data_IF_779910604844
#
_entry.id   IF_779910604844
#
_cell.length_a   1.000
_cell.length_b   1.000
_cell.length_c   1.000
_cell.angle_alpha   90.00
_cell.angle_beta   90.00
_cell.angle_gamma   90.00
#
_symmetry.space_group_name_H-M   'P 1'
#
loop_
_entity.id
_entity.type
_entity.pdbx_description
1 polymer ?
#
# COMPACT_ATOMS: atom_id res chain seq x y z
N UNK A 1 -0.17 -28.03 -18.75
CA UNK A 1 -0.33 -29.08 -18.02
C UNK A 1 -0.27 -28.06 -16.70
N UNK A 2 -1.09 -28.66 -15.57
CA UNK A 2 -1.02 -28.45 -14.45
C UNK A 2 0.03 -29.16 -13.62
N UNK A 3 1.08 -27.99 -12.83
CA UNK A 3 1.93 -29.21 -11.49
C UNK A 3 0.53 -29.46 -11.03
N UNK A 4 0.99 -31.34 -10.74
CA UNK A 4 0.33 -31.79 -9.38
C UNK A 4 0.61 -31.41 -8.32
N UNK A 5 -0.52 -30.91 -7.27
CA UNK A 5 -0.12 -29.82 -5.59
C UNK A 5 -0.39 -31.61 -4.69
N UNK A 6 -0.57 -32.77 -5.17
CA UNK A 6 -0.58 -33.99 -4.11
C UNK A 6 0.60 -34.89 -4.19
N UNK A 7 1.29 -35.63 -2.99
CA UNK A 7 2.26 -36.36 -2.97
C UNK A 7 2.05 -37.51 -3.58
N UNK A 8 2.55 -38.36 -4.69
CA UNK A 8 2.57 -39.76 -5.16
C UNK A 8 2.01 -40.83 -4.30
N UNK A 9 0.67 -41.38 -4.06
CA UNK A 9 0.26 -42.23 -2.74
C UNK A 9 1.26 -43.65 -3.42
N UNK A 10 1.80 -43.85 -4.19
CA UNK A 10 2.78 -45.08 -4.69
C UNK A 10 4.02 -45.29 -5.16
N UNK A 11 5.26 -46.33 -5.18
CA UNK A 11 6.07 -45.51 -5.97
C UNK A 11 6.28 -46.19 -7.28
N UNK A 12 5.09 -46.17 -8.07
CA UNK A 12 4.86 -46.67 -9.39
C UNK A 12 4.26 -44.91 -9.97
N UNK A 13 3.70 -44.44 -9.20
CA UNK A 13 3.02 -43.26 -9.07
C UNK A 13 4.04 -41.67 -9.07
N UNK A 14 5.07 -42.27 -8.26
CA UNK A 14 5.95 -41.34 -8.03
C UNK A 14 7.39 -41.63 -9.07
N UNK A 15 7.43 -42.40 -9.78
CA UNK A 15 8.54 -42.98 -10.72
C UNK A 15 7.93 -41.89 -12.26
N UNK A 16 6.42 -42.65 -12.35
CA UNK A 16 5.51 -41.31 -13.62
C UNK A 16 5.55 -40.40 -13.15
N UNK A 17 5.19 -39.60 -12.39
CA UNK A 17 5.53 -38.23 -11.92
C UNK A 17 7.04 -37.96 -12.43
N UNK A 18 8.48 -38.48 -11.88
CA UNK A 18 9.55 -38.17 -12.04
C UNK A 18 9.76 -38.24 -13.23
N UNK A 19 8.82 -38.77 -13.97
CA UNK A 19 9.48 -39.15 -15.98
C UNK A 19 9.14 -38.30 -16.29
N UNK A 20 7.49 -37.70 -16.18
CA UNK A 20 6.68 -36.82 -16.75
C UNK A 20 7.50 -35.52 -16.35
N UNK A 21 8.33 -35.25 -15.10
CA UNK A 21 9.13 -33.96 -14.60
C UNK A 21 10.23 -33.77 -15.70
N UNK A 22 10.74 -35.20 -16.13
CA UNK A 22 11.90 -35.26 -16.37
C UNK A 22 11.60 -34.64 -18.06
N UNK A 23 10.72 -34.83 -18.41
CA UNK A 23 10.11 -34.63 -19.67
C UNK A 23 10.12 -33.23 -19.63
N UNK A 24 9.02 -32.66 -19.49
CA UNK A 24 9.40 -31.30 -19.16
C UNK A 24 10.18 -30.58 -19.29
N UNK A 25 10.95 -30.69 -18.23
CA UNK A 25 12.35 -30.33 -18.21
C UNK A 25 12.99 -30.18 -19.56
N UNK A 26 12.99 -31.46 -20.33
CA UNK A 26 13.78 -31.13 -21.81
C UNK A 26 12.98 -30.23 -22.30
N UNK A 27 11.53 -30.18 -22.82
CA UNK A 27 11.05 -29.36 -23.68
C UNK A 27 11.40 -27.60 -23.61
N UNK A 28 11.44 -27.82 -21.82
CA UNK A 28 11.39 -26.51 -21.70
C UNK A 28 12.82 -26.01 -22.23
N UNK A 29 14.34 -26.83 -21.48
CA UNK A 29 15.38 -26.58 -22.45
C UNK A 29 15.55 -26.48 -23.69
N UNK A 30 14.72 -27.18 -24.42
CA UNK A 30 14.68 -26.41 -26.17
C UNK A 30 13.75 -25.69 -26.01
N UNK A 31 12.88 -24.84 -25.54
CA UNK A 31 12.33 -23.89 -25.69
C UNK A 31 13.04 -22.82 -25.19
N UNK A 32 13.62 -22.76 -24.32
CA UNK A 32 14.86 -21.51 -23.98
C UNK A 32 16.13 -21.98 -24.86
N UNK A 33 16.18 -22.78 -25.02
CA UNK A 33 17.77 -22.97 -26.27
C UNK A 33 17.16 -22.28 -28.09
N UNK A 34 15.84 -22.75 -28.15
CA UNK A 34 15.31 -22.28 -29.29
C UNK A 34 14.91 -20.27 -29.15
N UNK A 35 14.61 -19.88 -28.26
CA UNK A 35 14.96 -18.70 -27.59
C UNK A 35 15.80 -17.82 -27.96
N UNK A 36 17.04 -18.13 -27.18
CA UNK A 36 18.30 -18.06 -27.41
C UNK A 36 19.01 -17.96 -28.78
N UNK A 37 19.14 -18.99 -29.70
CA UNK A 37 19.14 -18.77 -30.63
C UNK A 37 18.11 -17.93 -31.66
N UNK A 38 16.93 -17.63 -31.69
CA UNK A 38 16.22 -16.96 -32.34
C UNK A 38 16.84 -15.12 -31.75
N UNK A 39 18.13 -14.60 -30.87
CA UNK A 39 18.09 -13.33 -30.67
C UNK A 39 16.83 -12.99 -29.40
N UNK A 40 15.54 -13.73 -28.54
CA UNK A 40 14.71 -12.86 -28.29
C UNK A 40 15.28 -13.11 -26.46
N UNK A 41 16.21 -12.92 -26.13
CA UNK A 41 16.83 -13.01 -25.29
C UNK A 41 18.41 -11.81 -24.92
N UNK A 42 18.39 -11.22 -24.20
CA UNK A 42 19.05 -9.82 -24.01
C UNK A 42 19.99 -10.78 -23.28
N UNK A 43 21.55 -10.21 -24.29
CA UNK A 43 22.77 -11.22 -24.09
C UNK A 43 23.74 -11.58 -22.68
N UNK A 44 22.68 -10.79 -21.79
CA UNK A 44 23.36 -11.37 -19.91
C UNK A 44 21.76 -10.89 -19.48
N UNK A 45 21.42 -12.56 -19.34
CA UNK A 45 20.57 -12.39 -18.09
C UNK A 45 21.12 -12.94 -16.72
N UNK A 46 21.73 -11.90 -16.04
CA UNK A 46 22.04 -11.84 -14.36
C UNK A 46 21.65 -13.21 -13.78
N UNK A 47 22.34 -14.16 -13.43
CA UNK A 47 21.40 -15.28 -12.98
C UNK A 47 20.47 -14.90 -11.46
N UNK A 48 21.54 -13.56 -10.74
CA UNK A 48 20.89 -13.21 -9.79
C UNK A 48 19.47 -13.08 -10.03
N UNK A 49 19.05 -11.39 -11.10
CA UNK A 49 17.91 -11.48 -11.27
C UNK A 49 17.21 -12.71 -11.48
N UNK A 50 17.27 -13.33 -12.47
CA UNK A 50 16.45 -14.69 -13.45
C UNK A 50 16.40 -15.54 -11.73
N UNK A 51 17.51 -15.98 -10.68
CA UNK A 51 16.98 -16.80 -9.57
C UNK A 51 15.94 -15.75 -8.57
N UNK A 52 16.37 -14.83 -8.49
CA UNK A 52 14.87 -13.77 -7.71
C UNK A 52 13.40 -13.52 -8.42
N UNK A 53 13.66 -13.44 -9.45
CA UNK A 53 12.23 -13.40 -10.27
C UNK A 53 11.65 -15.06 -10.24
N UNK A 54 12.19 -16.14 -9.99
CA UNK A 54 12.17 -17.83 -9.89
C UNK A 54 11.44 -17.78 -8.58
N UNK A 55 12.23 -17.26 -7.47
CA UNK A 55 11.94 -17.58 -5.63
C UNK A 55 10.31 -16.50 -5.87
N UNK A 56 10.04 -14.89 -6.50
CA UNK A 56 9.47 -14.50 -5.99
C UNK A 56 7.78 -15.39 -6.93
N UNK A 57 8.05 -16.20 -8.03
CA UNK A 57 6.92 -17.01 -8.85
C UNK A 57 6.99 -18.15 -7.61
N UNK A 58 7.96 -18.97 -7.19
CA UNK A 58 7.38 -19.97 -5.98
C UNK A 58 7.04 -19.43 -4.71
N UNK A 59 7.47 -18.66 -4.31
CA UNK A 59 6.60 -18.12 -2.92
C UNK A 59 5.48 -17.88 -3.14
N UNK A 60 5.06 -17.18 -4.47
CA UNK A 60 3.64 -16.51 -4.81
C UNK A 60 2.56 -18.04 -4.73
N UNK A 61 3.62 -19.17 -5.65
CA UNK A 61 2.44 -20.51 -5.61
C UNK A 61 2.88 -20.96 -4.79
N UNK A 62 3.53 -21.10 -3.62
CA UNK A 62 3.54 -21.99 -2.56
C UNK A 62 2.71 -21.06 -1.47
N UNK A 63 2.32 -20.01 -1.61
CA UNK A 63 1.52 -18.70 -0.51
C UNK A 63 -0.06 -19.34 -1.40
N UNK A 64 -0.16 -19.59 -2.57
CA UNK A 64 -1.48 -19.94 -3.48
C UNK A 64 -1.57 -21.02 -3.13
N UNK A 65 -1.25 -22.01 -2.69
CA UNK A 65 -1.44 -23.60 -2.79
C UNK A 65 -1.73 -23.38 -0.86
N UNK A 66 -1.04 -22.66 -0.08
CA UNK A 66 -1.46 -22.65 1.26
C UNK A 66 -2.52 -21.93 1.66
N UNK A 67 -3.16 -21.01 1.24
CA UNK A 67 -4.33 -20.52 1.03
C UNK A 67 -5.49 -21.63 0.60
N UNK A 68 -5.29 -22.12 -0.77
CA UNK A 68 -5.96 -23.03 -0.85
C UNK A 68 -6.61 -24.34 0.21
N UNK A 69 -5.29 -24.83 1.28
CA UNK A 69 -5.25 -25.80 2.20
C UNK A 69 -6.12 -24.96 2.97
N UNK A 70 -6.27 -24.23 3.16
CA UNK A 70 -6.88 -23.36 4.50
C UNK A 70 -8.37 -23.36 4.64
N UNK A 71 -9.12 -23.73 3.40
CA UNK A 71 -10.50 -23.42 2.78
C UNK A 71 -11.06 -25.06 2.72
N UNK A 72 -10.99 -25.94 3.17
CA UNK A 72 -11.48 -27.06 3.41
C UNK A 72 -12.28 -27.17 4.39
N UNK A 73 -13.72 -27.24 4.98
CA UNK A 73 -14.38 -27.26 6.04
C UNK A 73 -14.25 -28.03 7.15
N UNK A 74 -13.76 -27.59 8.33
CA UNK A 74 -13.66 -28.88 9.70
C UNK A 74 -15.10 -28.50 10.40
N UNK A 75 -16.14 -29.26 11.01
CA UNK A 75 -17.08 -28.63 11.27
C UNK A 75 -16.68 -28.21 12.80
N UNK A 76 -18.16 -27.35 13.48
CA UNK A 76 -17.59 -26.73 14.69
C UNK A 76 -17.75 -27.38 15.64
N UNK A 77 -16.83 -26.99 16.98
CA UNK A 77 -16.90 -27.71 18.38
C UNK A 77 -18.11 -26.27 18.63
N UNK A 78 -19.19 -27.50 19.28
CA UNK A 78 -20.44 -25.84 20.17
C UNK A 78 -20.14 -24.85 20.87
N UNK A 79 -20.55 -23.94 20.95
CA UNK A 79 -21.01 -22.61 22.29
C UNK A 79 -20.62 -23.01 23.42
N UNK A 80 -19.63 -22.12 24.13
CA UNK A 80 -20.12 -21.87 25.15
C UNK A 80 -18.72 -20.78 25.84
N UNK A 81 -18.58 -19.49 25.73
CA UNK A 81 -18.50 -18.72 27.04
C UNK A 81 -18.61 -17.19 26.40
N UNK A 82 -18.96 -16.72 26.84
CA UNK A 82 -19.19 -14.76 26.74
C UNK A 82 -17.84 -14.48 27.02
N UNK A 83 -17.56 -13.59 25.19
CA UNK A 83 -16.22 -12.54 26.20
C UNK A 83 -17.00 -11.37 26.07
N UNK A 84 -16.70 -10.51 27.16
CA UNK A 84 -17.29 -9.04 27.49
C UNK A 84 -17.01 -7.98 26.33
N UNK A 85 -17.79 -7.36 26.40
CA UNK A 85 -17.67 -5.97 25.20
C UNK A 85 -16.12 -5.72 25.41
N UNK A 86 -15.85 -5.11 24.21
CA UNK A 86 -14.18 -4.81 24.02
C UNK A 86 -13.86 -3.41 24.69
N UNK A 87 -12.88 -3.44 25.55
CA UNK A 87 -11.82 -2.29 25.57
C UNK A 87 -10.64 -1.87 24.79
N UNK A 88 -10.93 -2.61 23.96
CA UNK A 88 -9.96 -2.40 22.84
C UNK A 88 -9.21 -1.79 22.05
N UNK A 89 -8.78 -0.56 23.04
CA UNK A 89 -8.19 0.86 22.12
C UNK A 89 -6.74 1.58 22.43
N UNK A 90 -6.37 1.13 23.80
CA UNK A 90 -5.07 1.11 24.68
C UNK A 90 -4.20 0.36 24.60
N UNK A 91 -4.87 -1.41 24.87
CA UNK A 91 -3.62 -2.23 24.92
C UNK A 91 -3.15 -2.12 23.52
N UNK A 92 -4.01 -2.17 21.65
CA UNK A 92 -3.83 -2.62 20.86
C UNK A 92 -2.18 -1.48 20.41
N UNK A 93 -2.23 -0.03 20.57
CA UNK A 93 -1.48 0.68 20.90
C UNK A 93 0.30 0.60 21.22
N UNK A 94 0.03 0.27 22.37
CA UNK A 94 1.06 -0.33 23.48
C UNK A 94 1.92 -1.13 22.52
N UNK A 95 1.11 -2.62 22.15
CA UNK A 95 1.67 -3.57 21.49
C UNK A 95 2.25 -3.19 20.51
N UNK A 96 1.65 -2.37 19.83
CA UNK A 96 2.27 -2.09 18.37
C UNK A 96 3.59 -1.10 18.54
N UNK A 97 3.69 -0.19 19.69
CA UNK A 97 4.87 0.43 20.01
C UNK A 97 6.25 -0.39 20.31
N UNK A 98 5.65 -1.25 20.87
CA UNK A 98 6.51 -2.45 21.25
C UNK A 98 7.15 -3.26 20.40
N UNK A 99 6.32 -3.77 19.11
CA UNK A 99 6.68 -4.10 17.99
C UNK A 99 7.83 -3.41 17.08
N UNK A 100 7.04 -2.28 17.17
CA UNK A 100 8.03 -1.19 16.38
C UNK A 100 9.30 -0.50 17.29
N UNK A 101 9.96 -0.57 18.70
CA UNK A 101 10.97 -1.01 19.07
C UNK A 101 12.01 -2.30 18.51
N UNK A 102 10.78 -3.29 18.68
CA UNK A 102 11.76 -4.71 17.98
C UNK A 102 12.49 -4.70 16.21
N UNK A 103 11.49 -3.63 15.62
CA UNK A 103 11.79 -3.53 14.34
C UNK A 103 12.84 -2.38 13.95
N UNK A 104 12.75 -1.42 14.87
CA UNK A 104 14.50 -0.49 15.17
C UNK A 104 15.38 -1.59 15.89
N UNK A 105 15.64 -2.03 16.42
CA UNK A 105 16.32 -2.96 17.03
C UNK A 105 16.98 -4.67 15.98
N UNK A 106 16.06 -4.33 15.51
CA UNK A 106 16.26 -5.72 14.51
C UNK A 106 16.46 -5.41 12.94
N UNK A 107 15.82 -4.63 12.80
CA UNK A 107 16.48 -4.04 11.14
C UNK A 107 17.74 -2.94 11.42
N UNK A 108 18.27 -2.44 12.71
CA UNK A 108 19.46 -1.56 13.12
C UNK A 108 18.83 0.16 12.47
N UNK A 109 17.75 0.46 12.35
CA UNK A 109 17.30 1.85 11.83
C UNK A 109 16.81 2.47 12.80
N UNK A 110 16.58 3.46 13.06
CA UNK A 110 15.07 4.85 13.55
C UNK A 110 14.19 5.07 12.89
N UNK A 111 13.45 5.22 13.64
CA UNK A 111 12.42 5.18 13.17
C UNK A 111 11.87 6.68 13.52
N UNK A 112 11.25 7.48 12.44
CA UNK A 112 11.16 9.19 12.47
C UNK A 112 9.86 9.22 12.66
N UNK A 113 8.65 8.32 11.91
CA UNK A 113 6.81 8.29 12.29
C UNK A 113 6.93 7.24 11.89
N UNK A 114 5.98 6.95 12.55
CA UNK A 114 5.04 5.33 12.45
C UNK A 114 3.66 6.16 12.41
N UNK A 115 2.86 5.50 11.88
CA UNK A 115 0.92 5.42 12.13
C UNK A 115 0.38 4.57 11.24
N UNK A 116 -0.61 4.36 11.59
CA UNK A 116 -1.44 3.47 10.55
C UNK A 116 -1.55 4.21 8.90
N UNK A 117 -1.51 3.27 8.03
CA UNK A 117 -1.78 3.19 6.70
C UNK A 117 -3.14 3.19 6.13
N UNK A 118 -3.73 4.16 5.11
CA UNK A 118 -5.00 3.26 4.84
C UNK A 118 -5.34 1.93 4.43
N UNK A 119 -6.53 1.55 5.75
CA UNK A 119 -6.46 -0.09 5.67
C UNK A 119 -7.99 -0.26 6.42
N UNK A 120 -8.59 -1.27 6.95
CA UNK A 120 -9.73 -1.47 6.64
C UNK A 120 -9.96 -0.96 8.62
N UNK A 121 -9.16 -0.70 9.29
CA UNK A 121 -9.32 0.12 10.88
C UNK A 121 -9.22 1.52 10.67
N UNK A 122 -8.44 2.24 9.41
CA UNK A 122 -8.58 3.85 9.56
C UNK A 122 -9.77 3.89 8.31
N UNK A 123 -9.88 3.29 7.88
CA UNK A 123 -11.30 3.37 6.82
C UNK A 123 -12.79 3.01 7.73
N UNK A 124 -12.96 2.29 8.69
CA UNK A 124 -13.81 1.91 9.23
C UNK A 124 -14.61 0.82 8.84
N UNK A 125 -13.76 0.15 8.05
CA UNK A 125 -14.37 -1.49 7.62
C UNK A 125 -13.71 -2.60 8.26
N UNK A 126 -13.08 -2.05 9.54
CA UNK A 126 -12.47 -3.12 10.80
C UNK A 126 -13.50 -4.31 10.43
N UNK A 127 -13.16 -5.58 11.08
CA UNK A 127 -13.60 -6.68 11.29
C UNK A 127 -12.83 -7.49 12.33
N UNK A 128 -13.14 -8.69 12.71
CA UNK A 128 -12.41 -9.08 13.80
C UNK A 128 -10.63 -9.55 13.79
N UNK A 129 -11.18 -9.82 12.00
CA UNK A 129 -9.73 -10.51 11.53
C UNK A 129 -8.74 -9.71 10.87
N UNK A 130 -9.00 -8.14 11.19
CA UNK A 130 -8.49 -7.10 10.66
C UNK A 130 -6.85 -6.94 10.84
N UNK A 131 -6.05 -7.14 10.17
CA UNK A 131 -4.74 -7.05 10.56
C UNK A 131 -4.11 -5.03 10.84
N UNK A 132 -3.03 -4.98 11.32
CA UNK A 132 -3.10 -3.75 11.46
C UNK A 132 -1.78 -3.42 10.79
N UNK A 133 -2.26 -2.79 9.68
CA UNK A 133 -1.08 -2.32 8.56
C UNK A 133 -0.60 -0.76 9.22
N UNK A 134 0.72 -0.96 10.05
CA UNK A 134 1.41 -0.27 10.12
C UNK A 134 2.99 0.60 9.30
N UNK A 135 2.60 1.62 8.94
CA UNK A 135 3.84 2.38 7.75
C UNK A 135 4.61 3.25 8.80
N UNK A 136 5.95 3.24 8.60
CA UNK A 136 7.23 3.81 8.69
C UNK A 136 7.81 4.29 8.19
N UNK A 137 8.48 5.89 8.69
CA UNK A 137 9.52 6.60 7.86
C UNK A 137 10.47 6.11 8.77
N UNK A 138 11.84 5.52 8.15
CA UNK A 138 13.15 5.40 9.11
C UNK A 138 14.27 6.04 8.60
N UNK A 139 15.19 5.98 9.25
CA UNK A 139 16.65 6.44 9.01
C UNK A 139 17.02 4.93 9.38
N UNK A 140 18.79 5.26 8.10
CA UNK A 140 19.49 3.96 8.96
C UNK A 140 20.57 4.70 9.15
N UNK A 141 21.32 3.97 9.41
CA UNK A 141 22.62 4.00 10.60
C UNK A 141 23.65 4.92 9.32
N UNK A 142 24.45 5.99 10.25
CA UNK A 142 25.36 6.59 9.36
C UNK A 142 26.13 5.88 8.40
N UNK A 143 26.76 4.32 9.02
CA UNK A 143 27.77 3.81 8.22
C UNK A 143 27.08 3.02 7.16
N UNK A 144 25.52 2.98 7.11
CA UNK A 144 24.86 2.34 5.73
C UNK A 144 24.68 3.74 4.00
N UNK A 145 24.86 4.66 4.81
CA UNK A 145 24.82 6.39 3.58
C UNK A 145 26.49 6.19 3.06
N UNK A 146 27.31 5.94 3.89
CA UNK A 146 28.53 5.63 3.29
C UNK A 146 29.35 4.70 3.14
N UNK A 147 28.67 3.27 3.38
CA UNK A 147 29.07 2.34 2.84
C UNK A 147 29.23 2.09 1.06
N UNK A 148 29.54 1.00 1.06
CA UNK A 148 29.86 0.31 -0.24
C UNK A 148 28.70 -0.12 -1.56
N UNK A 149 27.83 -0.02 -0.76
CA UNK A 149 26.58 -1.04 -1.35
C UNK A 149 25.24 -0.16 -0.84
N UNK A 150 24.29 -0.12 -1.98
CA UNK A 150 22.92 0.95 -1.65
C UNK A 150 22.41 0.76 -0.75
N UNK A 151 21.92 1.91 0.53
CA UNK A 151 21.31 1.58 0.89
C UNK A 151 20.35 0.83 0.46
N UNK A 152 19.08 0.08 2.02
CA UNK A 152 17.73 -0.37 2.10
C UNK A 152 16.74 0.74 1.66
N UNK A 153 16.01 1.14 0.79
CA UNK A 153 15.40 2.10 0.11
C UNK A 153 14.04 1.70 0.96
N UNK A 154 13.66 0.49 1.51
CA UNK A 154 11.89 0.16 2.02
C UNK A 154 11.88 -1.52 2.44
N UNK A 155 11.29 -1.93 3.31
CA UNK A 155 11.43 -2.79 4.38
C UNK A 155 9.55 -3.42 4.23
N UNK A 156 9.45 -4.63 4.24
CA UNK A 156 8.22 -4.81 4.85
C UNK A 156 8.61 -6.34 5.79
N UNK A 157 7.32 -5.98 7.56
CA UNK A 157 7.94 -6.87 8.24
C UNK A 157 6.40 -7.59 8.63
N UNK A 158 6.07 -8.99 9.00
CA UNK A 158 4.59 -9.52 9.34
C UNK A 158 4.95 -10.12 10.35
N UNK A 159 4.37 -9.39 11.83
CA UNK A 159 4.24 -9.99 12.96
C UNK A 159 3.21 -10.79 13.42
N UNK A 160 3.28 -12.33 13.71
CA UNK A 160 2.19 -13.17 13.59
C UNK A 160 1.16 -12.39 14.99
N UNK A 161 -0.14 -12.73 14.95
CA UNK A 161 -1.41 -12.52 15.92
C UNK A 161 -0.62 -13.66 17.29
N UNK A 162 -0.65 -12.54 18.31
CA UNK A 162 0.19 -13.10 19.56
C UNK A 162 -1.23 -12.73 20.58
N UNK A 163 -1.49 -13.80 21.57
CA UNK A 163 -2.70 -13.36 22.61
C UNK A 163 -3.84 -12.95 22.03
N UNK A 164 -4.37 -12.04 22.44
CA UNK A 164 -5.68 -11.18 22.01
C UNK A 164 -5.49 -10.06 20.94
N UNK A 165 -4.55 -9.63 20.13
CA UNK A 165 -4.06 -9.15 19.30
C UNK A 165 -3.80 -9.70 17.75
N UNK A 166 -4.59 -8.64 16.94
CA UNK A 166 -4.61 -9.49 15.66
C UNK A 166 -2.88 -9.22 14.76
N UNK A 167 -2.95 -10.21 14.04
CA UNK A 167 -1.87 -9.74 13.06
C UNK A 167 -0.68 -7.94 12.52
N UNK A 168 0.23 -7.56 12.74
CA UNK A 168 0.90 -6.17 12.65
C UNK A 168 1.78 -6.52 11.28
N UNK A 169 1.53 -6.08 9.99
CA UNK A 169 2.03 -5.40 9.27
C UNK A 169 3.02 -4.22 9.11
N UNK A 170 3.96 -4.12 9.36
CA UNK A 170 4.84 -2.87 9.09
C UNK A 170 5.58 -2.99 8.04
N UNK A 171 5.32 -1.68 7.27
CA UNK A 171 6.01 -1.58 6.02
C UNK A 171 6.73 -0.41 6.32
N UNK A 172 7.90 -0.16 5.68
CA UNK A 172 8.78 0.91 6.26
C UNK A 172 9.79 1.57 4.54
N UNK A 173 9.70 3.27 4.46
CA UNK A 173 10.58 3.64 3.63
C UNK A 173 11.75 4.50 4.36
N UNK A 174 12.43 4.01 3.74
CA UNK A 174 14.10 4.79 3.81
C UNK A 174 13.47 6.33 3.86
N UNK A 175 14.08 7.60 4.73
CA UNK A 175 13.70 8.94 4.45
C UNK A 175 14.33 9.20 3.35
N UNK A 176 15.13 9.35 2.73
CA UNK A 176 15.62 9.41 1.12
C UNK A 176 14.34 8.95 0.62
N UNK A 177 13.96 8.00 0.02
CA UNK A 177 13.15 7.27 -0.60
C UNK A 177 11.19 8.20 -0.11
N UNK A 178 11.23 8.03 1.09
CA UNK A 178 10.01 8.71 1.49
C UNK A 178 9.86 10.40 0.85
N UNK A 179 11.06 10.92 1.35
CA UNK A 179 11.17 12.52 0.68
C UNK A 179 10.96 12.87 -0.45
N UNK A 180 11.69 11.94 -1.60
CA UNK A 180 11.19 11.24 -2.46
C UNK A 180 9.48 11.34 -3.09
N UNK A 181 9.36 10.27 -2.45
CA UNK A 181 7.81 10.54 -2.41
C UNK A 181 6.93 11.57 -2.04
N UNK A 182 7.00 12.22 -1.13
CA UNK A 182 6.70 13.15 -0.60
C UNK A 182 6.71 14.73 -1.29
N UNK A 183 7.66 14.57 -2.07
CA UNK A 183 8.33 15.72 -3.02
C UNK A 183 7.08 15.41 -4.52
N UNK A 184 6.80 13.94 -4.79
CA UNK A 184 6.27 13.89 -5.56
C UNK A 184 4.64 13.66 -5.46
N UNK A 185 4.11 14.18 -4.61
CA UNK A 185 2.98 13.95 -3.81
C UNK A 185 1.79 13.06 -4.15
N UNK A 186 2.97 11.45 -3.17
CA UNK A 186 2.87 10.15 -3.12
C UNK A 186 1.17 10.51 -2.17
N UNK A 187 -0.28 9.80 -2.96
CA UNK A 187 -0.87 9.21 -2.10
C UNK A 187 -0.83 8.74 -0.51
N UNK A 188 0.26 7.57 -0.65
CA UNK A 188 0.45 6.54 0.42
C UNK A 188 1.11 7.26 1.60
N UNK A 189 2.35 7.63 0.95
CA UNK A 189 3.13 8.65 2.24
C UNK A 189 2.51 9.78 2.89
N UNK A 190 1.47 10.51 2.02
CA UNK A 190 1.10 11.61 2.70
C UNK A 190 -0.44 11.13 3.17
N UNK A 191 -0.98 10.31 2.91
CA UNK A 191 -1.98 9.48 4.17
C UNK A 191 -1.67 8.92 5.29
N UNK A 192 -0.05 8.44 5.62
CA UNK A 192 0.67 8.04 6.37
C UNK A 192 1.30 8.73 7.66
N UNK A 193 1.67 10.10 7.03
CA UNK A 193 2.38 11.10 7.61
C UNK A 193 1.21 11.75 8.31
N UNK A 194 0.16 12.10 7.98
CA UNK A 194 -1.47 12.48 8.49
C UNK A 194 -2.27 12.04 8.57
N UNK A 195 -1.72 10.61 8.86
CA UNK A 195 -2.27 9.25 9.64
C UNK A 195 -3.53 9.94 11.00
N UNK A 196 -4.50 9.83 11.55
CA UNK A 196 -4.97 10.15 12.43
C UNK A 196 -4.81 9.21 14.10
N UNK A 197 -3.81 7.72 13.99
CA UNK A 197 -3.69 7.46 14.76
C UNK A 197 -1.88 7.40 14.92
N UNK A 198 -0.88 7.93 15.17
CA UNK A 198 0.13 7.72 15.26
C UNK A 198 0.64 6.92 16.63
N UNK A 199 1.68 5.82 16.29
CA UNK A 199 2.39 5.20 17.26
C UNK A 199 3.43 5.65 17.09
N UNK A 200 4.17 6.48 16.43
CA UNK A 200 5.70 7.35 16.81
C UNK A 200 5.87 8.54 16.30
N UNK A 201 6.44 9.20 16.72
CA UNK A 201 6.61 10.99 16.10
C UNK A 201 7.98 11.23 16.75
N UNK A 202 8.69 12.27 15.86
CA UNK A 202 10.41 12.92 16.69
C UNK A 202 9.62 14.59 16.08
N UNK A 203 10.50 15.27 16.50
CA UNK A 203 10.27 16.90 16.13
C UNK A 203 10.76 16.60 14.60
N UNK A 204 10.65 15.55 13.70
CA UNK A 204 11.30 15.59 12.55
C UNK A 204 9.55 15.54 11.47
N UNK A 205 8.78 15.07 12.32
CA UNK A 205 7.43 14.59 11.74
C UNK A 205 6.66 15.57 10.98
N UNK A 206 6.97 16.29 12.24
CA UNK A 206 6.12 18.18 12.15
C UNK A 206 6.83 18.33 10.50
N UNK A 207 8.21 18.52 10.87
CA UNK A 207 8.87 19.40 10.08
C UNK A 207 8.38 18.84 8.41
N UNK A 208 8.33 17.73 8.22
CA UNK A 208 7.96 16.92 6.92
C UNK A 208 6.80 17.31 6.65
N UNK A 209 5.03 17.17 7.85
CA UNK A 209 4.06 17.69 7.55
C UNK A 209 3.77 19.16 7.09
N UNK A 210 5.05 20.25 7.28
CA UNK A 210 5.05 21.29 7.41
C UNK A 210 5.39 21.59 5.89
N UNK A 211 6.51 20.93 5.52
CA UNK A 211 6.89 21.08 4.40
C UNK A 211 6.33 20.20 2.68
N UNK A 212 5.33 19.09 3.55
CA UNK A 212 4.09 18.65 2.82
C UNK A 212 2.86 19.43 2.52
N UNK A 213 2.55 20.21 3.40
CA UNK A 213 1.64 21.36 3.13
C UNK A 213 1.58 22.51 2.17
N UNK A 214 2.78 22.57 2.10
CA UNK A 214 3.56 24.05 1.46
C UNK A 214 3.99 23.22 0.21
N UNK A 215 3.83 22.14 -0.75
CA UNK A 215 4.93 21.55 -1.43
C UNK A 215 3.69 20.42 -2.27
N UNK A 216 2.98 20.28 -1.97
CA UNK A 216 1.56 19.19 -2.42
C UNK A 216 1.52 19.45 -3.77
N UNK A 217 1.24 19.00 -4.80
CA UNK A 217 1.17 19.34 -6.00
C UNK A 217 -0.19 18.65 -6.13
N UNK A 218 -1.53 19.31 -6.16
CA UNK A 218 -2.78 19.19 -6.33
C UNK A 218 -3.00 18.10 -7.89
N UNK A 219 -2.88 18.60 -8.77
CA UNK A 219 -2.47 18.05 -10.09
C UNK A 219 -2.15 16.60 -10.37
N UNK A 220 -0.74 16.49 -9.75
CA UNK A 220 -0.27 14.75 -9.64
C UNK A 220 -0.80 14.08 -8.69
N UNK A 221 -1.25 15.13 -7.21
CA UNK A 221 -2.07 13.62 -6.33
C UNK A 221 -3.48 13.37 -6.77
N UNK A 222 -4.07 14.43 -7.94
CA UNK A 222 -5.27 13.91 -8.44
C UNK A 222 -5.35 12.82 -9.24
N UNK A 223 -4.24 13.08 -10.46
CA UNK A 223 -4.02 11.42 -10.91
C UNK A 223 -3.44 10.83 -10.28
N UNK A 224 -2.66 10.75 -9.58
CA UNK A 224 -2.28 9.37 -8.54
C UNK A 224 -3.39 8.73 -8.20
N UNK A 225 -4.56 9.69 -7.68
CA UNK A 225 -6.00 8.59 -7.10
C UNK A 225 -6.96 8.57 -8.55
N UNK A 226 -6.67 8.88 -9.15
CA UNK A 226 -7.71 8.82 -10.40
C UNK A 226 -6.72 7.25 -11.45
N UNK A 227 -5.71 7.68 -11.45
CA UNK A 227 -4.99 6.07 -11.82
C UNK A 227 -4.91 4.83 -11.20
N UNK A 228 -4.81 5.21 -9.72
CA UNK A 228 -4.80 3.82 -8.52
C UNK A 228 -6.50 3.21 -8.71
N UNK A 229 -7.62 4.43 -8.60
CA UNK A 229 -8.71 3.68 -8.91
C UNK A 229 -9.03 2.81 -10.09
N UNK A 230 -8.82 3.57 -11.38
CA UNK A 230 -8.82 2.96 -12.52
C UNK A 230 -8.10 1.44 -12.48
N UNK A 231 -6.72 1.57 -12.15
CA UNK A 231 -5.90 0.33 -12.06
C UNK A 231 -6.42 -0.62 -11.49
N UNK A 232 -6.67 -0.50 -10.09
CA UNK A 232 -7.12 -1.12 -9.29
C UNK A 232 -8.95 -1.86 -9.82
N UNK A 233 -9.74 -1.12 -10.07
CA UNK A 233 -10.98 -1.34 -10.91
C UNK A 233 -10.64 -2.51 -12.23
N UNK A 234 -9.82 -2.39 -12.65
CA UNK A 234 -9.32 -3.21 -13.74
C UNK A 234 -9.04 -4.41 -13.68
N UNK A 235 -7.77 -4.69 -12.29
CA UNK A 235 -7.31 -5.94 -11.92
C UNK A 235 -7.77 -6.64 -11.02
N UNK A 236 -8.60 -5.69 -10.28
CA UNK A 236 -9.75 -6.45 -8.98
C UNK A 236 -10.68 -6.76 -9.23
N UNK A 237 -11.45 -6.17 -10.55
CA UNK A 237 -13.09 -6.22 -10.32
C UNK A 237 -13.41 -6.23 -11.83
N UNK A 238 -13.31 -5.88 -12.65
CA UNK A 238 -13.69 -5.84 -14.16
C UNK A 238 -12.99 -7.34 -14.82
N UNK A 239 -11.94 -7.92 -14.06
CA UNK A 239 -11.48 -9.60 -15.18
C UNK A 239 -11.97 -10.45 -14.28
N UNK A 240 -12.47 -10.20 -13.36
CA UNK A 240 -12.68 -11.13 -12.30
C UNK A 240 -14.65 -11.50 -12.18
N UNK A 241 -14.77 -12.95 -12.20
CA UNK A 241 -15.98 -13.57 -12.04
C UNK A 241 -16.27 -13.18 -10.77
N UNK A 242 -15.12 -13.00 -9.64
CA UNK A 242 -15.81 -13.46 -8.21
C UNK A 242 -14.51 -12.36 -7.54
N UNK A 243 -14.74 -11.38 -7.79
CA UNK A 243 -13.84 -10.26 -7.12
C UNK A 243 -14.19 -10.21 -5.54
N UNK A 244 -12.87 -10.68 -4.70
CA UNK A 244 -12.62 -10.02 -3.61
C UNK A 244 -13.83 -8.73 -2.96
N UNK A 245 -14.97 -8.34 -2.55
CA UNK A 245 -15.66 -7.78 -1.75
C UNK A 245 -14.82 -6.42 -1.20
N UNK A 246 -13.97 -6.46 -0.18
CA UNK A 246 -12.89 -5.62 0.03
C UNK A 246 -12.12 -4.56 -0.71
N UNK A 247 -11.99 -5.26 -2.68
CA UNK A 247 -11.38 -4.66 -3.39
C UNK A 247 -12.14 -3.29 -3.40
N UNK A 248 -13.71 -3.53 -3.69
CA UNK A 248 -14.14 -2.30 -4.28
C UNK A 248 -14.12 -1.20 -3.02
N UNK A 249 -13.84 -1.52 -2.06
CA UNK A 249 -13.67 -0.37 -1.16
C UNK A 249 -12.23 0.49 -1.80
N UNK A 250 -10.73 -0.42 -2.15
CA UNK A 250 -9.72 0.35 -2.52
C UNK A 250 -9.77 0.92 -3.59
N UNK A 251 -10.71 1.05 -4.53
CA UNK A 251 -11.39 1.09 -5.71
C UNK A 251 -12.00 2.53 -5.75
N UNK A 252 -12.70 2.18 -4.54
CA UNK A 252 -13.96 3.57 -4.62
C UNK A 252 -13.37 4.67 -3.33
N UNK A 253 -12.39 4.54 -2.77
CA UNK A 253 -12.06 5.01 -1.67
C UNK A 253 -11.23 6.19 -2.70
N UNK A 254 -9.97 6.03 -3.57
CA UNK A 254 -9.14 6.82 -3.82
C UNK A 254 -9.95 7.88 -5.33
N UNK A 255 -10.98 7.23 -5.83
CA UNK A 255 -11.57 8.32 -6.55
C UNK A 255 -12.28 9.30 -5.98
N UNK A 256 -13.36 8.73 -4.59
CA UNK A 256 -13.76 9.60 -3.33
C UNK A 256 -12.89 10.72 -3.21
N UNK A 257 -11.55 10.37 -2.78
CA UNK A 257 -10.36 11.69 -2.48
C UNK A 257 -10.67 12.66 -3.61
N UNK A 258 -10.31 12.01 -4.94
CA UNK A 258 -10.08 12.74 -6.02
C UNK A 258 -11.83 13.70 -6.12
N UNK A 259 -12.64 13.12 -5.76
CA UNK A 259 -14.22 13.81 -5.96
C UNK A 259 -13.94 14.82 -4.84
N UNK A 260 -13.03 14.47 -3.61
CA UNK A 260 -13.51 15.05 -2.33
C UNK A 260 -12.05 16.49 -2.49
N UNK A 261 -11.54 16.15 -2.93
CA UNK A 261 -10.26 17.56 -3.30
C UNK A 261 -10.44 18.09 -4.74
N UNK A 262 -10.75 17.61 -5.67
CA UNK A 262 -11.53 18.36 -6.69
C UNK A 262 -12.29 19.49 -6.86
N UNK A 263 -13.44 18.95 -5.71
CA UNK A 263 -14.59 20.14 -5.41
C UNK A 263 -14.51 20.79 -4.67
N UNK A 264 -13.61 20.29 -3.08
CA UNK A 264 -13.38 21.34 -2.18
C UNK A 264 -12.97 22.75 -2.94
N UNK A 265 -13.65 23.55 -2.33
CA UNK A 265 -13.54 24.86 -3.13
C UNK A 265 -12.43 25.75 -2.80
N UNK A 266 -11.86 25.41 -1.68
CA UNK A 266 -10.30 25.67 -1.30
C UNK A 266 -9.04 25.32 -2.28
N UNK A 267 -9.71 24.55 -3.39
CA UNK A 267 -8.58 24.18 -4.43
C UNK A 267 -8.82 24.62 -5.81
N UNK A 268 -9.78 25.72 -6.17
CA UNK A 268 -10.24 26.35 -7.08
C UNK A 268 -8.89 27.34 -7.24
N UNK A 269 -8.36 27.17 -7.69
CA UNK A 269 -7.38 28.39 -8.88
C UNK A 269 -7.17 29.80 -8.49
N UNK A 270 -6.74 30.35 -6.92
CA UNK A 270 -5.73 31.34 -7.12
C UNK A 270 -4.64 31.72 -6.98
N UNK A 271 -3.97 31.25 -8.29
CA UNK A 271 -2.34 31.35 -8.57
C UNK A 271 -2.11 32.80 -8.13
N UNK A 272 -3.19 34.24 -8.31
CA UNK A 272 -2.41 35.25 -7.55
C UNK A 272 -2.65 36.15 -6.52
N UNK A 273 -3.24 35.00 -5.25
CA UNK A 273 -3.42 35.26 -4.21
C UNK A 273 -2.43 34.50 -3.31
N UNK A 274 -0.83 34.80 -3.64
CA UNK A 274 0.31 34.55 -3.01
C UNK A 274 0.39 35.57 -1.55
N UNK A 275 -0.96 35.34 -1.46
CA UNK A 275 -0.72 36.82 -0.28
C UNK A 275 -0.91 35.87 1.42
N UNK A 276 0.42 34.91 1.79
CA UNK A 276 0.79 34.73 2.85
C UNK A 276 0.08 34.64 4.59
N UNK A 277 -1.09 33.87 4.08
CA UNK A 277 -2.32 33.81 5.14
C UNK A 277 -2.09 32.08 4.60
N UNK A 278 -1.41 31.02 5.34
CA UNK A 278 -1.48 29.76 4.85
C UNK A 278 -2.72 29.12 4.96
N UNK A 279 -3.58 28.83 3.81
CA UNK A 279 -4.81 27.93 3.43
C UNK A 279 -3.96 26.62 3.36
N UNK A 280 -4.14 25.95 4.26
CA UNK A 280 -3.21 24.26 4.86
C UNK A 280 -4.04 23.85 3.39
N UNK A 281 -3.19 22.66 3.06
CA UNK A 281 -4.44 21.87 2.32
C UNK A 281 -4.70 20.87 3.07
N UNK A 282 -6.15 20.98 3.14
CA UNK A 282 -6.95 19.82 4.23
C UNK A 282 -6.83 18.71 3.11
N UNK A 283 -6.46 17.57 4.15
CA UNK A 283 -6.61 16.59 3.08
C UNK A 283 -8.21 15.56 3.49
N UNK A 284 -8.48 14.62 1.94
CA UNK A 284 -9.47 13.76 2.64
C UNK A 284 -9.54 12.96 4.10
N UNK A 285 -10.71 13.05 4.59
CA UNK A 285 -11.02 11.97 5.59
C UNK A 285 -10.20 10.42 5.48
N UNK A 286 -9.46 10.18 6.64
CA UNK A 286 -9.45 8.96 6.92
C UNK A 286 -10.41 7.76 6.37
N UNK A 287 -11.42 7.83 7.82
CA UNK A 287 -12.79 7.36 8.05
C UNK A 287 -13.65 7.12 6.43
N UNK A 288 -14.04 6.03 6.08
CA UNK A 288 -14.65 5.71 4.16
C UNK A 288 -16.15 6.75 4.72
N UNK A 289 -17.05 6.77 5.36
CA UNK A 289 -18.59 7.32 5.93
C UNK A 289 -18.37 8.57 5.71
N UNK A 290 -17.38 9.90 6.21
CA UNK A 290 -17.06 10.78 6.33
C UNK A 290 -16.72 11.44 5.54
N UNK A 291 -15.43 10.61 4.61
CA UNK A 291 -15.42 11.47 3.39
C UNK A 291 -16.47 11.06 2.08
N UNK A 292 -16.76 10.14 2.69
CA UNK A 292 -18.53 9.51 1.85
C UNK A 292 -19.40 11.20 1.70
N UNK A 293 -19.50 11.52 3.00
CA UNK A 293 -20.51 12.87 3.52
C UNK A 293 -19.98 14.14 3.18
N UNK A 294 -18.93 13.88 3.23
CA UNK A 294 -18.25 15.31 3.19
C UNK A 294 -18.05 15.17 1.14
N UNK A 295 -18.15 14.28 0.55
CA UNK A 295 -18.24 14.16 -1.59
C UNK A 295 -19.64 14.67 -1.54
N UNK A 296 -20.72 14.23 -0.88
CA UNK A 296 -22.11 14.17 -1.03
C UNK A 296 -22.69 15.83 -0.70
N UNK A 297 -22.19 15.87 0.21
CA UNK A 297 -22.12 17.76 0.82
C UNK A 297 -21.98 18.82 -0.45
N UNK A 298 -20.62 18.12 -1.23
CA UNK A 298 -19.82 18.59 -2.30
C UNK A 298 -20.74 18.32 -3.88
N UNK A 299 -21.44 17.37 -4.00
CA UNK A 299 -22.69 17.60 -4.68
C UNK A 299 -21.48 15.96 -5.83
N UNK A 300 -20.94 15.52 -5.33
CA UNK A 300 -19.82 14.59 -5.91
C UNK A 300 -20.81 13.21 -5.78
N UNK A 301 -21.85 12.83 -5.08
CA UNK A 301 -22.73 11.68 -4.91
C UNK A 301 -24.12 12.09 -4.84
N UNK A 302 -25.04 11.05 -5.49
CA UNK A 302 -26.38 11.05 -5.69
C UNK A 302 -26.78 10.42 -4.01
N UNK A 303 -27.84 10.37 -3.54
CA UNK A 303 -28.38 10.09 -2.12
C UNK A 303 -28.03 8.34 -2.34
N UNK A 304 -28.35 7.66 -3.29
CA UNK A 304 -28.40 6.11 -3.47
C UNK A 304 -26.82 5.73 -3.78
N UNK A 305 -26.39 6.57 -4.35
CA UNK A 305 -24.88 6.75 -4.50
C UNK A 305 -23.89 6.36 -3.13
N UNK A 306 -24.30 7.52 -2.23
CA UNK A 306 -24.16 7.57 -0.32
C UNK A 306 -24.59 6.66 -0.08
N UNK A 307 -25.68 5.91 -0.57
CA UNK A 307 -26.41 4.29 0.61
C UNK A 307 -25.62 3.53 -0.12
N UNK A 308 -25.32 3.19 -1.16
CA UNK A 308 -24.60 2.21 -1.50
C UNK A 308 -23.16 1.85 -1.23
N UNK A 309 -22.20 3.23 -0.52
CA UNK A 309 -21.06 2.89 -0.22
C UNK A 309 -21.47 3.08 1.76
N UNK A 310 -22.11 3.67 2.22
CA UNK A 310 -23.01 2.77 3.30
C UNK A 310 -23.37 1.91 3.44
N UNK A 311 -23.92 1.19 2.60
CA UNK A 311 -24.15 -0.48 2.57
C UNK A 311 -23.24 -1.53 2.85
N UNK A 312 -22.22 -0.65 1.60
CA UNK A 312 -21.22 -1.33 1.25
C UNK A 312 -20.16 -1.73 2.47
N UNK A 313 -20.12 -1.07 3.37
CA UNK A 313 -19.29 -0.34 4.91
C UNK A 313 -19.91 -1.05 5.87
N UNK A 314 -21.10 -1.07 6.09
CA UNK A 314 -21.91 -1.44 6.90
C UNK A 314 -21.80 -3.14 7.10
N UNK A 315 -21.83 -3.43 5.99
CA UNK A 315 -21.53 -5.00 5.53
C UNK A 315 -19.69 -5.50 5.62
N UNK A 316 -19.39 -4.80 6.66
CA UNK A 316 -18.09 -5.02 6.70
C UNK A 316 -17.37 -6.34 7.09
N UNK A 317 -18.12 -7.65 7.74
CA UNK A 317 -17.69 -8.64 7.55
C UNK A 317 -17.50 -9.94 6.96
N UNK A 318 -18.35 -9.07 5.62
CA UNK A 318 -18.95 -10.15 4.30
C UNK A 318 -17.68 -9.51 3.33
N UNK A 319 -16.67 -8.49 3.74
CA UNK A 319 -15.80 -8.06 2.64
C UNK A 319 -14.55 -8.94 2.43
N UNK A 320 -14.27 -9.72 3.15
CA UNK A 320 -12.82 -11.19 2.74
C UNK A 320 -13.52 -11.62 1.90
N UNK A 321 -14.96 -11.92 1.71
CA UNK A 321 -15.33 -13.12 0.50
C UNK A 321 -15.36 -12.23 -0.49
N UNK A 322 -14.92 -12.84 -1.92
CA UNK A 322 -15.48 -13.58 -3.26
C UNK A 322 -16.79 -13.46 -3.50
N UNK A 323 -17.41 -12.69 -4.25
CA UNK A 323 -18.40 -12.37 -4.24
C UNK A 323 -18.82 -11.90 -5.63
N UNK A 324 -19.60 -12.57 -6.74
CA UNK A 324 -20.15 -11.76 -7.98
C UNK A 324 -19.97 -10.45 -7.72
N UNK A 325 -19.75 -9.78 -8.88
CA UNK A 325 -19.57 -8.03 -9.55
C UNK A 325 -21.02 -7.54 -8.83
N UNK A 326 -21.10 -6.72 -8.50
CA UNK A 326 -22.14 -5.72 -7.84
C UNK A 326 -22.27 -4.84 -9.25
N UNK A 327 -23.68 -4.85 -10.01
CA UNK A 327 -23.80 -4.21 -10.85
C UNK A 327 -23.75 -2.42 -10.90
N UNK A 328 -24.58 -2.21 -9.50
CA UNK A 328 -24.34 -0.86 -9.06
C UNK A 328 -23.17 0.00 -8.49
N UNK A 329 -22.47 -1.03 -8.14
CA UNK A 329 -20.92 -0.83 -7.68
C UNK A 329 -20.34 -0.84 -8.50
N UNK A 330 -20.17 -1.52 -9.61
CA UNK A 330 -19.21 -0.76 -10.97
C UNK A 330 -19.98 0.10 -11.44
N UNK A 331 -21.41 0.67 -11.64
CA UNK A 331 -21.37 1.47 -12.28
C UNK A 331 -21.07 3.03 -11.86
N UNK A 332 -21.51 2.51 -10.01
CA UNK A 332 -20.96 4.13 -9.75
C UNK A 332 -19.04 4.31 -9.74
N UNK A 333 -18.55 3.16 -9.63
CA UNK A 333 -17.01 3.11 -9.95
C UNK A 333 -16.57 4.06 -10.96
N UNK A 334 -17.10 2.95 -12.72
CA UNK A 334 -17.76 3.99 -13.56
C UNK A 334 -17.81 5.40 -14.11
N UNK A 335 -18.98 5.41 -13.33
CA UNK A 335 -19.58 7.29 -13.35
C UNK A 335 -18.20 7.66 -12.26
N UNK A 336 -17.79 7.81 -11.42
CA UNK A 336 -16.51 8.54 -10.68
C UNK A 336 -15.24 8.31 -11.64
N UNK A 337 -14.98 7.25 -12.09
CA UNK A 337 -13.63 7.23 -12.66
C UNK A 337 -14.33 8.57 -14.12
N UNK A 338 -15.38 8.84 -15.15
CA UNK A 338 -15.43 9.20 -16.10
C UNK A 338 -15.82 10.87 -15.52
N UNK A 339 -16.45 10.83 -14.42
CA UNK A 339 -16.27 12.46 -13.88
C UNK A 339 -15.36 13.23 -13.51
N UNK A 340 -14.37 12.04 -12.75
CA UNK A 340 -12.46 12.23 -12.15
C UNK A 340 -11.98 12.43 -13.67
N UNK A 341 -11.96 12.12 -14.67
CA UNK A 341 -11.71 12.01 -15.90
C UNK A 341 -11.68 13.65 -16.84
N UNK A 342 -12.97 14.02 -16.25
CA UNK A 342 -14.04 15.17 -16.63
C UNK A 342 -13.47 16.43 -16.16
N UNK A 343 -13.37 16.11 -14.41
CA UNK A 343 -12.67 17.02 -13.49
C UNK A 343 -11.00 17.56 -13.74
N UNK A 344 -10.26 16.20 -14.49
CA UNK A 344 -9.24 16.50 -15.03
C UNK A 344 -8.71 17.31 -15.96
N UNK A 345 -9.07 16.95 -17.00
CA UNK A 345 -9.38 17.38 -18.05
C UNK A 345 -9.84 19.35 -18.10
N UNK A 346 -11.06 19.25 -17.33
CA UNK A 346 -11.43 20.98 -17.14
C UNK A 346 -10.04 21.78 -16.42
N UNK A 347 -9.16 20.90 -15.76
CA UNK A 347 -7.59 21.51 -15.15
C UNK A 347 -6.63 21.57 -16.18
N UNK A 348 -6.68 20.74 -17.20
CA UNK A 348 -5.41 20.85 -18.58
C UNK A 348 -4.56 20.04 -18.13
N UNK A 349 -5.15 18.82 -16.99
CA UNK A 349 -4.52 17.25 -16.78
C UNK A 349 -5.02 15.89 -17.64
N UNK A 350 -4.00 15.98 -18.40
CA UNK A 350 -4.08 14.56 -19.11
C UNK A 350 -4.19 12.96 -18.36
N UNK A 351 -5.02 12.68 -18.69
CA UNK A 351 -4.73 11.11 -18.34
C UNK A 351 -3.74 10.14 -19.00
N UNK A 352 -3.07 10.27 -20.19
CA UNK A 352 -2.13 10.08 -20.37
C UNK A 352 -1.00 10.61 -20.61
N UNK A 353 -0.48 11.65 -19.34
CA UNK A 353 0.45 12.21 -19.19
C UNK A 353 1.65 11.03 -18.04
N UNK A 354 2.62 10.64 -18.85
CA UNK A 354 3.61 9.88 -18.01
C UNK A 354 4.21 10.75 -16.94
N UNK A 355 4.35 11.94 -16.98
CA UNK A 355 4.73 13.03 -16.11
C UNK A 355 3.80 14.19 -16.21
N UNK A 356 3.75 15.00 -15.22
CA UNK A 356 3.26 16.38 -15.11
C UNK A 356 4.08 17.58 -15.97
N UNK A 357 3.98 18.45 -17.05
CA UNK A 357 4.54 19.75 -17.23
C UNK A 357 4.54 20.64 -16.03
N UNK A 358 5.50 20.41 -15.17
CA UNK A 358 5.85 21.23 -14.20
C UNK A 358 7.07 22.93 -14.32
N UNK A 359 6.49 23.91 -14.04
CA UNK A 359 7.05 24.72 -14.00
C UNK A 359 8.83 24.54 -13.86
N UNK A 360 9.96 24.49 -14.52
CA UNK A 360 10.88 24.15 -14.25
C UNK A 360 11.63 24.62 -13.21
N UNK A 361 11.73 25.85 -12.71
CA UNK A 361 12.08 26.79 -12.27
C UNK A 361 11.28 26.10 -10.25
N UNK A 362 10.04 26.03 -10.53
CA UNK A 362 9.24 25.42 -9.22
C UNK A 362 9.75 24.25 -8.65
N UNK A 363 9.95 23.29 -9.70
CA UNK A 363 10.21 21.56 -9.41
C UNK A 363 11.87 21.75 -8.90
N UNK A 364 12.78 22.54 -9.51
CA UNK A 364 13.95 22.53 -8.83
C UNK A 364 14.45 23.21 -7.37
N UNK A 365 13.62 24.31 -7.38
CA UNK A 365 13.27 24.86 -5.94
C UNK A 365 12.34 24.16 -4.45
N UNK A 366 11.20 23.13 -5.22
CA UNK A 366 10.74 22.04 -4.40
C UNK A 366 11.97 21.00 -4.46
N UNK A 367 12.61 20.37 -4.99
CA UNK A 367 13.44 19.18 -4.86
C UNK A 367 14.63 19.91 -3.90
N UNK A 368 15.35 21.01 -4.42
CA UNK A 368 16.08 21.77 -3.67
C UNK A 368 15.69 22.06 -2.20
N UNK A 369 14.57 22.21 -1.48
CA UNK A 369 13.69 22.33 -0.31
C UNK A 369 13.49 20.21 0.80
N UNK A 370 12.80 19.71 -0.49
CA UNK A 370 13.26 18.52 0.14
C UNK A 370 14.35 17.95 0.67
N UNK A 371 15.29 18.22 -0.28
CA UNK A 371 16.55 17.87 0.11
C UNK A 371 17.65 18.26 1.47
N UNK A 372 16.79 19.88 1.16
CA UNK A 372 17.88 20.07 2.58
C UNK A 372 16.95 19.62 3.51
N UNK A 373 15.47 19.24 3.61
CA UNK A 373 15.29 18.76 4.96
C UNK A 373 16.03 17.33 5.12
N UNK A 374 16.05 16.77 4.20
CA UNK A 374 16.09 15.19 4.24
C UNK A 374 17.61 15.15 3.87
N UNK A 375 18.62 15.93 4.03
CA UNK A 375 20.16 15.91 4.49
C UNK A 375 20.28 16.71 5.91
N UNK A 376 19.50 17.29 6.51
CA UNK A 376 19.04 18.38 7.58
C UNK A 376 18.62 16.91 8.94
N UNK A 377 17.58 16.13 8.42
CA UNK A 377 16.91 15.00 8.95
C UNK A 377 18.15 13.50 9.31
N UNK A 378 18.46 13.30 7.79
CA UNK A 378 19.63 12.69 8.03
C UNK A 378 20.69 12.56 8.95
N UNK A 379 20.86 13.70 9.30
CA UNK A 379 22.49 14.23 9.54
C UNK A 379 21.87 14.10 11.32
N UNK A 380 20.90 14.63 11.86
CA UNK A 380 19.98 14.63 13.25
C UNK A 380 20.07 12.97 13.63
N UNK A 381 19.47 12.33 12.74
CA UNK A 381 18.59 11.25 13.35
C UNK A 381 19.79 9.73 13.10
N UNK A 382 20.90 10.05 12.15
CA UNK A 382 21.64 8.79 12.08
C UNK A 382 22.53 8.22 12.55
N UNK A 383 23.12 8.97 13.59
CA UNK A 383 24.14 9.07 14.25
C UNK A 383 23.64 8.36 16.05
N UNK A 384 23.20 7.03 16.21
CA UNK A 384 22.87 6.46 17.02
C UNK A 384 23.64 5.38 17.26
N UNK A 385 24.32 5.14 18.35
CA UNK A 385 24.79 3.44 18.58
C UNK A 385 23.53 2.20 17.99
N UNK A 386 24.28 1.31 17.41
CA UNK A 386 24.07 -0.15 17.18
C UNK A 386 24.37 -0.68 18.53
N UNK A 387 23.91 -0.89 19.29
CA UNK A 387 23.93 -1.22 20.90
C UNK A 387 23.01 -2.56 20.86
N UNK A 388 23.42 -3.60 20.27
CA UNK A 388 22.76 -4.83 20.01
C UNK A 388 22.82 -5.88 19.19
N UNK A 389 23.30 -5.63 17.82
CA UNK A 389 23.72 -6.68 17.19
C UNK A 389 24.68 -7.81 17.23
N UNK A 390 24.71 -8.62 18.85
CA UNK A 390 25.60 -9.71 19.22
C UNK A 390 25.01 -10.65 17.54
N UNK A 391 26.10 -11.18 16.92
CA UNK A 391 25.51 -12.07 15.76
C UNK A 391 25.66 -13.33 16.57
N UNK A 392 24.06 -14.08 16.39
CA UNK A 392 23.71 -15.61 16.53
C UNK A 392 24.57 -16.31 15.63
N UNK A 393 25.75 -16.49 16.15
CA UNK A 393 26.19 -18.01 15.42
C UNK A 393 26.17 -19.44 16.92
N UNK A 394 25.14 -20.34 16.01
CA UNK A 394 24.70 -21.48 15.84
C UNK A 394 25.10 -21.95 15.18
#
# INVERSE_FOLDING_TARGET
MGLRLRPPVSADEARNALDEARARHGELKQQLEAARVAGFLPAEVDAGALNAWLLTVRTRQAAATLATRASAPSSPPQLSRGVSARSSGHDDVEAVQHILEEVERSEGIRIVHAGYAPSSRTLGTQHDCSDHDVHVIFVLHRSAYFGLHEPMHKFRRSFPAEGNMAQVDVSGWEVRHACRLLAQSNPSVLHMLFAPVEFKATQWTNRLREASSHSVDISALALAWWKHGRQNFLDFIKKREEPIRKKYVHVIRPLLCLQWMLRARTFVHDVESRTNQGVGVELPPAHMLDLCRGVAERSGLSRDEAAQIEDLVARRDWLPCPLPPEQSLNALVERLLHDGQAMLAERGVSVSARAFPQDVSDVESRAAQWHRLCVALVDDMSAFSLEGSKPCRS
#
